data_IF_435143710232
#
_entry.id   IF_435143710232
#
_cell.length_a   1.000
_cell.length_b   1.000
_cell.length_c   1.000
_cell.angle_alpha   90.00
_cell.angle_beta   90.00
_cell.angle_gamma   90.00
#
_symmetry.space_group_name_H-M   'P 1'
#
loop_
_entity.id
_entity.type
_entity.pdbx_description
1 polymer ?
#
# COMPACT_ATOMS: atom_id res chain seq x y z
N UNK A 1 -6.69 -5.70 14.69
CA UNK A 1 -7.55 -4.16 14.50
C UNK A 1 -6.19 -3.46 14.46
N UNK A 2 -5.57 -2.45 13.36
CA UNK A 2 -4.40 -1.83 13.58
C UNK A 2 -5.82 -0.52 12.64
N UNK A 3 -6.08 0.05 13.53
CA UNK A 3 -6.76 1.69 13.80
C UNK A 3 -6.34 2.44 12.51
N UNK A 4 -6.81 2.59 11.44
CA UNK A 4 -6.89 3.57 9.80
C UNK A 4 -6.89 4.82 10.58
N UNK A 5 -7.88 4.83 12.01
CA UNK A 5 -8.61 5.91 12.70
C UNK A 5 -7.33 7.30 12.73
N UNK A 6 -6.34 6.52 13.03
CA UNK A 6 -5.15 7.94 13.16
C UNK A 6 -4.81 8.68 11.63
N UNK A 7 -5.02 7.82 10.35
CA UNK A 7 -4.68 8.75 9.05
C UNK A 7 -5.74 9.32 8.51
N UNK A 8 -6.95 9.27 9.47
CA UNK A 8 -8.15 10.04 8.67
C UNK A 8 -8.30 11.22 10.01
N UNK A 9 -7.25 11.02 10.98
CA UNK A 9 -7.66 12.37 11.80
C UNK A 9 -6.34 13.35 12.47
N UNK A 10 -6.28 14.83 11.71
CA UNK A 10 -5.24 15.83 11.84
C UNK A 10 -4.63 15.66 12.96
N UNK A 11 -4.81 14.81 14.21
CA UNK A 11 -4.34 15.30 15.47
C UNK A 11 -3.70 13.77 15.86
N UNK A 12 -3.11 13.24 15.42
CA UNK A 12 -2.07 12.31 15.82
C UNK A 12 -0.91 12.22 16.14
N UNK A 13 -0.40 12.53 17.46
CA UNK A 13 0.74 12.01 17.54
C UNK A 13 1.71 10.73 17.69
N UNK A 14 3.20 10.97 17.18
CA UNK A 14 3.97 9.61 16.82
C UNK A 14 3.52 8.83 17.83
N UNK A 15 3.64 9.25 19.19
CA UNK A 15 3.37 7.95 20.23
C UNK A 15 2.26 6.89 20.25
N UNK A 16 1.19 6.84 19.84
CA UNK A 16 0.05 6.44 20.08
C UNK A 16 0.49 4.63 19.47
N UNK A 17 1.41 4.16 18.72
CA UNK A 17 1.70 3.30 17.54
C UNK A 17 2.11 2.21 18.38
N UNK A 18 2.62 2.58 19.71
CA UNK A 18 3.68 1.37 20.55
C UNK A 18 3.03 0.48 21.27
N UNK A 19 1.94 0.27 21.61
CA UNK A 19 0.61 -0.31 22.37
C UNK A 19 -0.15 -1.30 21.86
N UNK A 20 -0.24 -0.95 20.87
CA UNK A 20 -1.27 -2.24 19.80
C UNK A 20 -0.80 -3.80 19.29
N UNK A 21 0.36 -3.89 19.88
CA UNK A 21 0.75 -5.34 19.51
C UNK A 21 0.39 -6.80 20.11
N UNK A 22 -0.36 -6.51 20.96
CA UNK A 22 -0.65 -7.56 21.78
C UNK A 22 -2.05 -7.56 21.45
N UNK A 23 -3.07 -8.00 20.63
CA UNK A 23 -4.41 -8.40 20.36
C UNK A 23 -3.96 -10.04 19.94
N UNK A 24 -3.94 -11.29 20.75
CA UNK A 24 -4.21 -12.21 20.95
C UNK A 24 -5.74 -12.23 19.81
N UNK A 25 -6.05 -13.12 19.09
CA UNK A 25 -7.19 -13.15 18.10
C UNK A 25 -7.71 -14.58 18.70
N UNK A 26 -8.84 -13.74 19.79
CA UNK A 26 -9.34 -14.60 19.89
C UNK A 26 -10.63 -14.82 19.07
N UNK A 27 -10.83 -15.60 18.01
CA UNK A 27 -11.58 -16.45 17.39
C UNK A 27 -13.09 -16.82 17.93
N UNK A 28 -14.16 -16.06 17.98
CA UNK A 28 -15.60 -17.01 18.56
C UNK A 28 -15.54 -17.72 17.12
N UNK A 29 -16.12 -19.30 17.01
CA UNK A 29 -16.29 -19.99 16.17
C UNK A 29 -17.77 -19.48 15.49
N UNK A 30 -17.87 -18.73 14.36
CA UNK A 30 -19.36 -18.10 13.75
C UNK A 30 -19.39 -18.86 12.62
N UNK A 31 -19.69 -20.00 12.03
CA UNK A 31 -19.49 -20.65 10.86
C UNK A 31 -20.26 -19.09 9.63
N UNK A 32 -21.06 -18.41 9.71
CA UNK A 32 -21.57 -17.13 8.71
C UNK A 32 -20.40 -16.08 8.75
N UNK A 33 -19.50 -16.04 9.43
CA UNK A 33 -17.95 -15.00 9.93
C UNK A 33 -17.33 -15.54 8.43
N UNK A 34 -17.25 -16.82 9.00
CA UNK A 34 -15.88 -17.55 7.82
C UNK A 34 -16.58 -17.18 6.59
N UNK A 35 -17.30 -17.48 6.56
CA UNK A 35 -18.16 -17.49 4.89
C UNK A 35 -18.41 -15.77 4.24
N UNK A 36 -18.65 -15.31 5.27
CA UNK A 36 -18.54 -13.49 5.02
C UNK A 36 -16.61 -13.18 4.58
N UNK A 37 -15.61 -13.12 5.70
CA UNK A 37 -14.32 -13.31 5.43
C UNK A 37 -13.98 -13.95 4.31
N UNK A 38 -14.22 -15.13 3.90
CA UNK A 38 -13.79 -16.23 2.59
C UNK A 38 -14.26 -15.42 1.36
N UNK A 39 -15.42 -14.98 1.69
CA UNK A 39 -15.62 -13.82 0.11
C UNK A 39 -15.47 -12.95 0.47
N UNK A 40 -14.61 -12.14 1.90
CA UNK A 40 -14.56 -10.39 1.11
C UNK A 40 -12.88 -10.92 1.09
N UNK A 41 -12.17 -11.59 1.14
CA UNK A 41 -11.27 -12.09 0.87
C UNK A 41 -10.70 -12.08 -0.94
N UNK A 42 -11.81 -12.79 -1.54
CA UNK A 42 -11.75 -13.06 -2.88
C UNK A 42 -11.88 -11.82 -3.67
N UNK A 43 -12.76 -10.82 -2.99
CA UNK A 43 -13.04 -9.62 -3.54
C UNK A 43 -11.94 -8.65 -3.97
N UNK A 44 -11.08 -8.09 -2.78
CA UNK A 44 -9.79 -7.98 -2.36
C UNK A 44 -8.47 -8.15 -2.98
N UNK A 45 -8.68 -9.77 -3.57
CA UNK A 45 -7.70 -10.46 -4.27
C UNK A 45 -7.47 -9.80 -5.56
N UNK A 46 -8.06 -8.79 -6.67
CA UNK A 46 -8.13 -8.34 -7.64
C UNK A 46 -7.14 -7.02 -7.56
N UNK A 47 -7.80 -5.77 -6.21
CA UNK A 47 -7.01 -4.88 -6.27
C UNK A 47 -5.55 -5.03 -5.88
N UNK A 48 -5.31 -6.42 -4.77
CA UNK A 48 -3.79 -6.90 -4.48
C UNK A 48 -3.15 -7.07 -5.87
N UNK A 49 -3.61 -7.96 -6.72
CA UNK A 49 -3.18 -8.57 -8.41
C UNK A 49 -2.55 -7.70 -9.31
N UNK A 50 -3.68 -6.21 -9.29
CA UNK A 50 -3.36 -5.19 -9.70
C UNK A 50 -1.92 -4.34 -9.33
N UNK A 51 -2.06 -4.35 -7.95
CA UNK A 51 -0.81 -3.76 -7.79
C UNK A 51 0.33 -4.48 -7.91
N UNK A 52 0.56 -5.83 -7.97
CA UNK A 52 1.32 -6.23 -7.93
C UNK A 52 1.74 -6.42 -9.58
N UNK A 53 0.85 -6.30 -10.45
CA UNK A 53 0.77 -6.34 -12.25
C UNK A 53 1.71 -5.06 -12.25
N UNK A 54 1.22 -3.71 -11.39
CA UNK A 54 1.76 -2.72 -11.78
C UNK A 54 3.26 -2.35 -11.38
N UNK A 55 3.70 -3.44 -10.12
CA UNK A 55 5.22 -3.59 -10.31
C UNK A 55 5.95 -4.70 -10.95
N UNK A 56 5.71 -4.88 -12.10
CA UNK A 56 6.16 -5.46 -12.64
C UNK A 56 6.25 -5.31 -14.37
N UNK A 57 6.06 -3.62 -13.85
CA UNK A 57 6.12 -2.82 -15.29
C UNK A 57 7.87 -2.69 -15.24
N UNK A 58 8.31 -2.95 -16.29
CA UNK A 58 9.95 -3.17 -16.32
C UNK A 58 10.76 -1.22 -16.88
N UNK A 59 9.74 -0.34 -16.75
CA UNK A 59 10.00 0.66 -16.91
C UNK A 59 10.15 1.40 -16.09
N UNK A 60 9.57 1.24 -14.76
CA UNK A 60 9.75 1.34 -13.70
C UNK A 60 11.50 1.26 -13.34
N UNK A 61 12.18 0.29 -13.73
CA UNK A 61 13.27 -0.27 -13.19
C UNK A 61 14.65 -0.11 -14.30
N UNK A 62 14.26 0.70 -15.52
CA UNK A 62 15.20 0.87 -17.00
C UNK A 62 16.45 1.70 -16.00
N UNK A 63 16.02 2.41 -15.11
CA UNK A 63 16.87 3.34 -14.86
C UNK A 63 17.63 2.85 -13.20
N UNK A 64 17.45 2.32 -12.91
CA UNK A 64 17.83 1.62 -11.45
C UNK A 64 19.01 1.07 -11.83
N UNK A 65 20.36 1.78 -10.59
CA UNK A 65 21.83 1.02 -10.80
C UNK A 65 21.77 -0.45 -10.55
N UNK A 66 20.64 -1.04 -9.58
CA UNK A 66 20.52 -2.25 -9.02
C UNK A 66 19.17 -2.64 -9.40
N UNK A 67 18.63 -3.25 -10.81
CA UNK A 67 17.29 -3.36 -11.31
C UNK A 67 16.99 -4.50 -10.90
N UNK A 68 15.58 -4.28 -10.41
CA UNK A 68 14.59 -5.54 -10.20
C UNK A 68 14.48 -6.44 -8.87
N UNK A 69 15.23 -5.58 -7.82
CA UNK A 69 14.95 -6.56 -6.17
C UNK A 69 14.07 -6.38 -5.62
N UNK A 70 13.81 -7.36 -4.49
CA UNK A 70 12.52 -7.50 -3.89
C UNK A 70 12.33 -6.14 -3.07
N UNK A 71 13.06 -5.72 -2.62
CA UNK A 71 13.62 -4.27 -2.29
C UNK A 71 12.31 -3.27 -3.17
N UNK A 72 13.25 -2.88 -4.05
CA UNK A 72 12.65 -2.11 -5.03
C UNK A 72 10.70 -2.25 -5.36
N UNK A 73 10.61 -3.64 -5.65
CA UNK A 73 9.39 -4.03 -5.99
C UNK A 73 8.30 -3.46 -4.83
N UNK A 74 8.88 -3.88 -3.34
CA UNK A 74 8.03 -3.36 -2.50
C UNK A 74 8.14 -2.29 -2.05
N UNK A 75 8.66 -1.24 -2.77
CA UNK A 75 8.53 0.10 -2.23
C UNK A 75 7.72 0.21 -3.12
N UNK A 76 7.70 -0.02 -4.71
CA UNK A 76 6.96 0.94 -5.73
C UNK A 76 5.18 -0.21 -5.35
N UNK A 77 5.22 -1.12 -5.06
CA UNK A 77 3.95 -1.61 -4.00
C UNK A 77 3.48 -1.16 -3.45
N UNK A 78 3.95 -0.35 -2.08
CA UNK A 78 3.43 0.63 -1.32
C UNK A 78 3.32 1.56 -1.37
N UNK A 79 3.94 2.48 -3.09
CA UNK A 79 3.73 3.83 -3.07
C UNK A 79 2.47 3.81 -4.51
N UNK A 80 2.14 2.45 -4.99
CA UNK A 80 1.00 2.44 -5.86
C UNK A 80 0.24 2.61 -4.88
N UNK A 81 0.11 1.72 -3.89
CA UNK A 81 -0.82 1.29 -2.95
C UNK A 81 -1.39 2.46 -1.85
N UNK A 82 -0.28 3.53 -1.59
CA UNK A 82 -0.74 4.70 -0.66
C UNK A 82 -1.33 5.35 -1.47
N UNK A 83 -1.18 6.06 -2.68
CA UNK A 83 -1.58 6.75 -4.07
C UNK A 83 -3.25 5.84 -4.05
N UNK A 84 -3.29 4.79 -4.47
CA UNK A 84 -4.44 4.04 -4.33
C UNK A 84 -5.65 4.44 -3.07
N UNK A 85 -5.15 3.92 -1.57
CA UNK A 85 -5.61 4.54 -0.59
C UNK A 85 -6.21 6.09 -0.34
N UNK A 86 -5.52 6.91 -0.99
CA UNK A 86 -5.50 8.54 -1.23
C UNK A 86 -6.48 9.15 -2.19
N UNK A 87 -6.47 8.52 -3.57
CA UNK A 87 -7.60 8.51 -4.42
C UNK A 87 -9.32 8.28 -3.45
N UNK A 88 -9.07 6.89 -3.27
CA UNK A 88 -10.60 6.51 -2.49
C UNK A 88 -11.04 7.32 -1.38
N UNK A 89 -10.08 7.61 -0.47
CA UNK A 89 -10.20 8.19 1.03
C UNK A 89 -11.89 8.57 1.14
N UNK A 90 -12.15 9.38 0.25
CA UNK A 90 -13.43 10.18 0.08
C UNK A 90 -14.58 9.53 -0.50
N UNK A 91 -14.36 8.79 -1.06
CA UNK A 91 -15.76 8.21 -1.93
C UNK A 91 -16.07 6.72 -1.19
N UNK A 92 -15.25 5.88 -0.62
CA UNK A 92 -15.10 4.79 0.34
C UNK A 92 -14.84 4.88 1.78
N UNK A 93 -15.97 4.12 2.31
CA UNK A 93 -16.39 3.83 3.44
C UNK A 93 -15.00 3.62 4.54
N UNK A 94 -14.57 4.32 5.81
CA UNK A 94 -13.58 4.02 5.83
C UNK A 94 -13.22 2.25 6.20
N UNK A 95 -14.29 1.65 6.71
CA UNK A 95 -13.93 0.40 7.01
C UNK A 95 -13.93 -0.47 5.93
N UNK A 96 -13.93 -0.08 5.12
CA UNK A 96 -13.79 -0.94 3.50
C UNK A 96 -12.22 -0.45 3.43
N UNK A 97 -12.01 0.51 2.99
CA UNK A 97 -10.77 0.33 2.86
C UNK A 97 -9.30 -0.04 3.86
N UNK A 98 -9.97 0.04 5.22
CA UNK A 98 -9.25 -0.47 6.35
C UNK A 98 -9.06 -2.30 6.35
N UNK A 99 -10.59 -2.44 5.55
CA UNK A 99 -10.18 -4.39 5.31
C UNK A 99 -9.83 -4.48 3.91
N UNK A 100 -9.21 -3.50 2.97
CA UNK A 100 -8.48 -3.55 1.86
C UNK A 100 -6.72 -3.60 2.52
N UNK A 101 -6.45 -2.06 3.34
CA UNK A 101 -5.18 -2.48 4.12
C UNK A 101 -4.97 -3.94 4.56
N UNK A 102 -5.80 -4.18 5.62
CA UNK A 102 -5.27 -5.44 6.32
C UNK A 102 -5.18 -6.37 5.29
N UNK A 103 -6.20 -6.80 4.42
CA UNK A 103 -5.95 -7.28 2.81
C UNK A 103 -4.29 -7.54 2.68
N UNK A 104 -4.06 -6.26 1.97
CA UNK A 104 -3.23 -6.38 1.29
C UNK A 104 -1.43 -6.63 1.83
N UNK A 105 -1.87 -5.99 3.55
CA UNK A 105 -0.69 -6.44 4.29
C UNK A 105 -0.73 -8.18 4.58
N UNK A 106 -1.70 -8.70 4.86
CA UNK A 106 -1.48 -10.23 4.96
C UNK A 106 -1.42 -11.02 4.18
N UNK A 107 -1.09 -10.19 2.88
CA UNK A 107 -0.67 -11.28 1.66
C UNK A 107 0.78 -10.65 1.34
N UNK A 108 1.08 -9.19 1.70
CA UNK A 108 2.74 -9.22 1.61
C UNK A 108 3.62 -10.13 3.09
N UNK A 109 2.81 -10.06 3.77
CA UNK A 109 3.19 -10.96 5.40
C UNK A 109 3.25 -12.48 4.61
N UNK A 110 2.71 -13.30 3.84
CA UNK A 110 2.15 -13.95 3.06
C UNK A 110 3.33 -14.67 2.37
N UNK A 111 3.63 -13.60 1.80
CA UNK A 111 5.14 -13.54 0.66
C UNK A 111 6.16 -13.28 0.82
N UNK A 112 6.43 -12.90 2.05
CA UNK A 112 7.53 -12.76 2.79
C UNK A 112 7.97 -14.00 3.20
N UNK A 113 6.91 -14.54 3.57
CA UNK A 113 7.38 -16.22 4.98
C UNK A 113 7.38 -17.03 3.48
N UNK A 114 6.88 -16.95 2.31
CA UNK A 114 7.06 -18.02 1.02
C UNK A 114 8.74 -18.17 0.54
N UNK A 115 9.27 -16.25 0.86
CA UNK A 115 10.56 -16.37 0.97
C UNK A 115 12.00 -17.04 1.77
N UNK A 116 10.93 -17.64 2.99
CA UNK A 116 11.74 -18.64 4.04
C UNK A 116 12.17 -17.35 4.99
N UNK A 117 11.48 -16.59 5.54
CA UNK A 117 12.18 -15.58 6.77
C UNK A 117 11.01 -16.41 7.80
N UNK A 118 12.07 -16.65 8.87
CA UNK A 118 11.34 -17.25 10.30
C UNK A 118 10.67 -15.95 11.20
N UNK A 119 9.31 -16.35 11.82
CA UNK A 119 8.38 -15.90 12.27
C UNK A 119 8.70 -14.28 13.05
N UNK A 120 9.99 -14.23 13.40
CA UNK A 120 10.75 -12.69 14.75
C UNK A 120 11.08 -11.78 13.69
N UNK A 121 11.63 -13.01 12.38
CA UNK A 121 12.20 -12.26 11.66
C UNK A 121 10.81 -11.10 10.38
N UNK A 122 10.23 -12.12 10.22
CA UNK A 122 8.99 -11.58 9.82
C UNK A 122 8.13 -10.18 10.36
N UNK A 123 8.07 -10.50 11.83
CA UNK A 123 7.23 -9.69 12.49
C UNK A 123 7.75 -8.39 12.70
N UNK A 124 9.23 -8.26 12.83
CA UNK A 124 10.46 -6.99 12.98
C UNK A 124 10.20 -6.44 11.39
N UNK A 125 10.24 -7.12 10.15
CA UNK A 125 10.23 -6.67 8.87
C UNK A 125 8.97 -5.69 8.67
N UNK A 126 7.83 -6.24 8.67
CA UNK A 126 6.76 -5.98 8.65
C UNK A 126 6.12 -5.12 9.42
N UNK A 127 6.80 -5.07 10.61
CA UNK A 127 7.00 -3.33 11.72
C UNK A 127 7.53 -2.32 10.61
N UNK A 128 8.79 -2.65 9.98
CA UNK A 128 9.33 -1.70 9.32
C UNK A 128 8.66 -1.19 8.43
N UNK A 129 8.13 -2.05 7.40
CA UNK A 129 7.38 -1.81 6.06
C UNK A 129 5.71 -0.96 6.30
N UNK A 130 5.05 -1.09 7.64
CA UNK A 130 3.65 -0.62 7.95
C UNK A 130 4.67 1.10 8.23
N UNK A 131 5.69 1.21 9.13
CA UNK A 131 6.11 2.21 9.48
C UNK A 131 6.54 2.64 8.40
N UNK A 132 6.98 2.65 6.96
CA UNK A 132 7.43 3.02 5.74
C UNK A 132 5.98 3.25 5.32
N UNK A 133 5.24 2.56 5.12
CA UNK A 133 3.79 3.04 4.26
C UNK A 133 3.20 3.79 4.85
N UNK A 134 2.88 4.59 6.33
CA UNK A 134 2.70 5.12 6.63
C UNK A 134 3.47 7.06 6.53
N UNK A 135 4.56 6.86 6.45
CA UNK A 135 5.53 7.52 6.16
C UNK A 135 5.45 8.38 4.38
N UNK A 136 5.15 7.38 3.71
CA UNK A 136 4.57 7.04 2.76
C UNK A 136 3.13 8.05 2.09
N UNK A 137 2.44 7.64 3.09
CA UNK A 137 1.05 8.19 3.46
C UNK A 137 0.97 9.83 3.65
N UNK A 138 1.75 9.54 4.39
CA UNK A 138 1.89 11.30 4.93
C UNK A 138 2.39 12.05 4.00
N UNK A 139 3.68 12.10 3.26
CA UNK A 139 4.24 12.69 2.17
C UNK A 139 3.39 12.66 1.13
N UNK A 140 2.39 11.61 0.59
CA UNK A 140 1.64 11.78 -0.55
C UNK A 140 0.52 12.74 -0.49
N UNK A 141 0.17 12.94 1.01
CA UNK A 141 -0.96 13.76 0.88
C UNK A 141 -1.24 15.05 0.34
N UNK A 142 -0.26 15.69 0.47
CA UNK A 142 -0.17 16.67 -0.41
C UNK A 142 0.14 16.66 -2.13
N UNK A 143 0.16 15.68 -2.77
CA UNK A 143 0.54 14.84 -3.85
C UNK A 143 0.13 16.13 -5.15
N UNK A 144 -1.21 16.32 -5.14
CA UNK A 144 -2.23 16.88 -5.84
C UNK A 144 -1.77 18.34 -5.89
N UNK A 145 -1.26 19.18 -4.93
CA UNK A 145 -1.06 20.39 -4.48
C UNK A 145 0.62 20.61 -4.91
N UNK A 146 1.25 19.80 -4.75
CA UNK A 146 2.90 19.49 -4.43
C UNK A 146 3.27 20.27 -5.95
N UNK A 147 4.61 20.99 -5.99
CA UNK A 147 5.14 21.44 -6.86
C UNK A 147 6.32 19.97 -7.37
N UNK A 148 6.31 19.80 -9.08
CA UNK A 148 6.84 19.17 -9.32
C UNK A 148 8.63 18.32 -8.68
N UNK A 149 9.23 19.69 -8.06
CA UNK A 149 10.79 19.43 -7.22
C UNK A 149 10.38 19.01 -5.46
N UNK A 150 8.99 19.23 -4.86
CA UNK A 150 8.81 18.62 -4.12
C UNK A 150 8.01 17.29 -4.41
N UNK A 151 7.39 17.10 -5.44
CA UNK A 151 7.13 15.69 -5.49
C UNK A 151 8.39 14.68 -5.84
N UNK A 152 9.50 15.17 -6.51
CA UNK A 152 10.60 14.74 -6.58
C UNK A 152 11.29 14.40 -5.42
N UNK A 153 11.42 15.42 -4.34
CA UNK A 153 11.89 15.00 -3.19
C UNK A 153 11.46 14.60 -2.49
N UNK A 154 9.85 14.31 -2.46
CA UNK A 154 9.25 12.89 -1.75
C UNK A 154 9.76 11.51 -2.76
N UNK A 155 9.30 11.23 -3.49
CA UNK A 155 10.18 10.02 -4.12
C UNK A 155 11.55 9.71 -4.18
N UNK A 156 12.44 10.49 -4.08
CA UNK A 156 13.58 10.12 -3.72
C UNK A 156 14.18 10.17 -2.26
N UNK A 157 12.92 10.48 -1.31
CA UNK A 157 13.26 10.15 0.05
C UNK A 157 12.81 8.28 0.21
N UNK A 158 11.96 7.91 -0.89
CA UNK A 158 12.00 6.26 -0.67
C UNK A 158 12.31 5.64 -1.76
N UNK A 159 12.93 6.26 -3.07
CA UNK A 159 13.55 5.81 -3.76
C UNK A 159 15.62 5.92 -4.20
N UNK A 160 16.15 5.28 -2.88
CA UNK A 160 17.50 5.63 -3.05
C UNK A 160 18.67 5.40 -4.17
N UNK A 161 17.96 4.84 -5.41
CA UNK A 161 19.03 4.14 -6.51
C UNK A 161 18.56 4.63 -8.42
N UNK A 162 17.50 5.77 -7.95
CA UNK A 162 16.89 6.20 -9.00
C UNK A 162 17.92 6.95 -9.53
N UNK A 163 18.30 7.16 -11.33
CA UNK A 163 18.69 8.02 -12.04
C UNK A 163 18.08 8.76 -12.69
N UNK A 164 16.84 8.56 -12.77
CA UNK A 164 15.84 9.55 -13.63
C UNK A 164 14.39 9.74 -12.63
N UNK A 165 14.77 10.90 -12.04
CA UNK A 165 13.20 11.68 -11.03
C UNK A 165 12.31 11.83 -11.64
N UNK A 166 12.52 12.52 -12.73
CA UNK A 166 11.58 13.11 -13.68
C UNK A 166 10.73 12.36 -14.00
N UNK A 167 11.00 11.62 -14.55
CA UNK A 167 10.04 10.05 -15.17
C UNK A 167 9.27 9.20 -14.10
N UNK A 168 9.62 9.15 -12.87
CA UNK A 168 8.51 8.81 -12.09
C UNK A 168 7.74 9.97 -11.46
N UNK A 169 7.79 10.90 -11.48
CA UNK A 169 7.07 11.98 -11.06
C UNK A 169 5.81 11.90 -12.11
N UNK A 170 6.33 12.24 -13.50
CA UNK A 170 5.51 12.09 -14.63
C UNK A 170 4.79 10.65 -14.38
N UNK A 171 5.43 9.46 -14.20
CA UNK A 171 4.45 7.82 -14.26
C UNK A 171 3.60 8.14 -12.98
N UNK A 172 3.90 8.87 -11.54
CA UNK A 172 2.57 8.83 -10.72
C UNK A 172 2.02 9.83 -10.39
N UNK A 173 2.21 11.24 -11.38
CA UNK A 173 1.16 11.52 -11.77
C UNK A 173 -0.02 11.37 -12.71
N UNK A 174 0.43 10.59 -13.80
CA UNK A 174 -0.44 9.52 -14.12
C UNK A 174 -1.18 8.65 -13.71
N UNK A 175 -0.71 7.48 -13.26
CA UNK A 175 -1.63 7.19 -12.05
C UNK A 175 -2.31 7.93 -11.13
N UNK A 176 -1.96 8.91 -10.73
CA UNK A 176 -2.58 9.49 -9.72
C UNK A 176 -3.96 9.84 -10.51
N UNK A 177 -4.22 10.68 -11.70
CA UNK A 177 -4.81 11.04 -12.60
C UNK A 177 -5.71 9.75 -13.31
N UNK A 178 -5.27 8.77 -13.60
CA UNK A 178 -6.19 7.11 -13.78
C UNK A 178 -7.47 7.18 -12.11
N UNK A 179 -6.48 6.96 -11.30
CA UNK A 179 -7.20 6.60 -10.17
C UNK A 179 -8.23 7.40 -9.73
N UNK A 180 -7.81 8.62 -9.83
CA UNK A 180 -8.89 9.79 -9.52
C UNK A 180 -10.16 9.63 -10.80
N UNK A 181 -10.01 9.51 -12.04
CA UNK A 181 -10.92 9.19 -13.28
C UNK A 181 -12.06 7.74 -13.01
N UNK A 182 -11.24 6.45 -11.99
CA UNK A 182 -11.39 5.38 -12.33
C UNK A 182 -12.80 5.41 -10.61
N UNK A 183 -13.46 4.24 -10.78
CA UNK A 183 -14.51 4.03 -9.43
C UNK A 183 -13.77 3.01 -8.79
N UNK A 184 -14.16 2.89 -7.41
CA UNK A 184 -13.30 1.72 -6.16
C UNK A 184 -13.95 0.67 -7.06
N UNK A 185 -15.28 0.10 -7.38
CA UNK A 185 -15.86 -0.62 -8.23
C UNK A 185 -15.13 -1.25 -9.20
N UNK A 186 -14.35 -1.14 -9.94
CA UNK A 186 -13.84 -0.88 -11.16
C UNK A 186 -12.83 -1.95 -10.87
N UNK A 187 -11.92 -1.27 -9.74
CA UNK A 187 -10.84 -1.73 -9.11
C UNK A 187 -10.98 -3.36 -8.10
N UNK A 188 -12.31 -3.28 -7.81
CA UNK A 188 -13.00 -4.62 -7.82
C UNK A 188 -13.21 -5.87 -8.70
N UNK A 189 -13.71 -5.46 -9.79
CA UNK A 189 -13.88 -6.25 -10.75
C UNK A 189 -12.57 -6.97 -11.28
N UNK A 190 -11.55 -6.34 -11.03
CA UNK A 190 -10.57 -7.02 -12.08
C UNK A 190 -10.12 -6.73 -13.45
N UNK A 191 -10.84 -5.80 -13.57
CA UNK A 191 -10.50 -5.32 -15.52
C UNK A 191 -9.50 -3.88 -15.35
N UNK A 192 -8.74 -3.94 -15.04
CA UNK A 192 -8.14 -2.50 -15.57
C UNK A 192 -7.19 -3.00 -16.44
N UNK A 193 -7.39 -2.69 -17.61
CA UNK A 193 -6.80 -2.51 -19.22
C UNK A 193 -5.39 -1.41 -18.94
N UNK A 194 -4.75 -1.79 -18.51
CA UNK A 194 -3.54 -0.96 -18.52
C UNK A 194 -3.11 -0.43 -20.03
#
# INVERSE_FOLDING_TARGET
>A
MFNLVCFFSKKCTPWCFITLFNVQFTIKKNKKIKNIKFFMNTIYINIYNNLVNLTRNKDLYKKFKKQDTFSDRLIFLLLHFAFFLKAFKKDVKKDVLQEVYDYVFRQLELSIREIGYGDQSINKKMKVYINLFYAMLDKIHEWDTSSFDLKMSILLTFLDNSTEEAFLVEYFDKYWKDLSNSTFNSHLKGVIKS
#
